data_IF_941922159426
#
_entry.id   IF_941922159426
#
_cell.length_a   1.000
_cell.length_b   1.000
_cell.length_c   1.000
_cell.angle_alpha   90.00
_cell.angle_beta   90.00
_cell.angle_gamma   90.00
#
_symmetry.space_group_name_H-M   'P 1'
#
loop_
_entity.id
_entity.type
_entity.pdbx_description
1 polymer ?
#
# COMPACT_ATOMS: atom_id res chain seq x y z
N UNK A 1 26.38 -8.25 22.92
CA UNK A 1 25.81 -9.75 23.26
C UNK A 1 25.17 -9.90 22.28
N UNK A 2 25.44 -10.69 21.42
CA UNK A 2 24.66 -10.85 20.00
C UNK A 2 23.63 -10.80 19.80
N UNK A 3 23.12 -10.50 18.66
CA UNK A 3 21.26 -10.47 18.77
C UNK A 3 20.90 -12.09 18.69
N UNK A 4 21.38 -13.26 18.00
CA UNK A 4 21.43 -14.63 18.16
C UNK A 4 20.48 -14.93 19.39
N UNK A 5 21.10 -14.61 20.22
CA UNK A 5 20.74 -15.04 22.18
C UNK A 5 19.36 -15.40 22.15
N UNK A 6 18.33 -14.31 21.81
CA UNK A 6 17.35 -13.91 22.53
C UNK A 6 16.29 -14.64 21.61
N UNK A 7 16.69 -15.37 20.10
CA UNK A 7 15.66 -15.99 19.11
C UNK A 7 15.32 -17.29 19.20
N UNK A 8 16.14 -17.77 20.20
CA UNK A 8 16.26 -19.71 19.81
C UNK A 8 16.45 -20.14 18.62
N UNK A 9 17.55 -20.37 18.47
CA UNK A 9 17.86 -20.98 16.45
C UNK A 9 17.00 -20.80 15.73
N UNK A 10 17.26 -19.70 14.60
CA UNK A 10 16.50 -19.09 13.61
C UNK A 10 16.80 -20.23 12.85
N UNK A 11 17.52 -21.04 13.06
CA UNK A 11 17.31 -22.94 11.44
C UNK A 11 17.28 -23.85 12.93
N UNK A 12 16.59 -24.68 12.56
CA UNK A 12 16.73 -26.03 13.42
C UNK A 12 17.61 -26.65 13.08
N UNK A 13 18.27 -28.09 13.85
CA UNK A 13 19.38 -28.60 13.46
C UNK A 13 18.76 -29.63 12.31
N UNK A 14 17.44 -29.56 12.02
CA UNK A 14 17.12 -30.79 11.19
C UNK A 14 17.48 -29.54 10.02
N UNK A 15 16.98 -28.68 9.55
CA UNK A 15 17.20 -27.43 8.87
C UNK A 15 18.35 -27.25 8.43
N UNK A 16 19.74 -27.46 9.06
CA UNK A 16 20.86 -27.16 8.69
C UNK A 16 21.26 -28.19 8.36
N UNK A 17 20.96 -29.75 8.76
CA UNK A 17 21.69 -30.96 8.13
C UNK A 17 21.12 -31.16 6.51
N UNK A 18 19.94 -30.59 6.63
CA UNK A 18 19.18 -31.18 5.25
C UNK A 18 19.70 -30.04 4.13
N UNK A 19 19.86 -28.66 4.41
CA UNK A 19 21.15 -27.96 3.61
C UNK A 19 22.03 -28.35 3.52
N UNK A 20 23.02 -28.75 4.61
CA UNK A 20 24.05 -29.63 3.97
C UNK A 20 23.90 -30.16 3.26
N UNK A 21 23.43 -31.66 3.81
CA UNK A 21 23.13 -32.55 2.21
C UNK A 21 22.93 -32.31 1.06
N UNK A 22 21.91 -31.08 1.02
CA UNK A 22 21.51 -31.05 -0.34
C UNK A 22 22.72 -30.40 -1.17
N UNK A 23 23.67 -29.42 -0.51
CA UNK A 23 24.90 -28.87 -1.13
C UNK A 23 25.74 -29.93 -1.28
N UNK A 24 25.85 -30.93 -0.55
CA UNK A 24 26.86 -31.67 -0.73
C UNK A 24 26.57 -32.58 -1.74
N UNK A 25 25.25 -32.71 -2.23
CA UNK A 25 24.74 -33.57 -3.41
C UNK A 25 25.10 -32.70 -4.83
N UNK A 26 24.80 -31.57 -4.37
CA UNK A 26 25.14 -30.74 -5.55
C UNK A 26 26.67 -30.45 -5.82
N UNK A 27 27.46 -30.73 -5.22
CA UNK A 27 29.07 -30.56 -5.22
C UNK A 27 28.88 -31.61 -6.05
N UNK A 28 28.51 -32.87 -5.21
CA UNK A 28 28.98 -34.63 -5.69
C UNK A 28 28.59 -34.46 -7.15
N UNK A 29 27.23 -34.01 -7.50
CA UNK A 29 26.91 -34.09 -8.90
C UNK A 29 27.64 -33.16 -10.10
N UNK A 30 27.98 -32.35 -9.78
CA UNK A 30 28.98 -31.39 -10.16
C UNK A 30 30.18 -31.67 -10.53
N UNK A 31 30.78 -32.51 -9.39
CA UNK A 31 32.35 -33.53 -9.68
C UNK A 31 31.99 -34.48 -10.96
N UNK A 32 31.09 -35.00 -10.80
CA UNK A 32 30.76 -36.06 -11.63
C UNK A 32 30.17 -35.95 -13.07
N UNK A 33 30.35 -34.24 -13.26
CA UNK A 33 29.72 -34.00 -14.98
C UNK A 33 28.31 -34.35 -15.10
N UNK A 34 27.76 -34.84 -14.11
CA UNK A 34 26.30 -35.18 -14.74
C UNK A 34 25.29 -34.13 -15.07
N UNK A 35 25.43 -32.96 -15.53
CA UNK A 35 25.19 -32.06 -15.60
C UNK A 35 23.69 -31.61 -15.78
N UNK A 36 22.96 -32.71 -16.55
CA UNK A 36 21.16 -32.56 -16.38
C UNK A 36 21.10 -32.96 -15.17
N UNK A 37 21.56 -33.81 -14.37
CA UNK A 37 21.40 -34.37 -12.75
C UNK A 37 21.19 -32.54 -11.88
N UNK A 38 22.35 -32.14 -12.07
CA UNK A 38 22.64 -30.86 -11.26
C UNK A 38 21.60 -30.04 -11.42
N UNK A 39 21.54 -29.55 -12.48
CA UNK A 39 20.20 -28.82 -13.02
C UNK A 39 18.96 -28.71 -12.83
N UNK A 40 18.76 -30.15 -12.69
CA UNK A 40 17.20 -31.02 -12.22
C UNK A 40 17.45 -30.48 -10.76
N UNK A 41 18.44 -31.16 -9.90
CA UNK A 41 18.45 -31.24 -8.36
C UNK A 41 18.74 -29.58 -8.12
N UNK A 42 19.10 -28.58 -9.13
CA UNK A 42 19.23 -27.28 -8.62
C UNK A 42 17.80 -26.41 -8.77
N UNK A 43 17.22 -26.61 -10.01
CA UNK A 43 15.79 -26.25 -10.57
C UNK A 43 14.75 -26.18 -9.88
N UNK A 44 14.89 -27.66 -9.44
CA UNK A 44 13.16 -28.43 -9.75
C UNK A 44 12.72 -27.97 -8.10
N UNK A 45 13.46 -28.21 -6.64
CA UNK A 45 12.90 -27.47 -5.71
C UNK A 45 12.79 -26.21 -5.62
N UNK A 46 13.52 -25.29 -6.40
CA UNK A 46 13.62 -23.75 -6.15
C UNK A 46 12.37 -23.80 -6.88
N UNK A 47 12.03 -24.08 -7.99
CA UNK A 47 10.50 -24.05 -8.89
C UNK A 47 9.20 -24.44 -8.01
N UNK A 48 9.57 -25.74 -6.73
CA UNK A 48 8.39 -26.16 -5.91
C UNK A 48 8.24 -24.86 -4.91
N UNK A 49 9.59 -24.79 -4.14
CA UNK A 49 9.36 -23.53 -2.93
C UNK A 49 8.61 -22.27 -3.90
N UNK A 50 9.24 -21.65 -4.58
CA UNK A 50 8.84 -20.35 -5.22
C UNK A 50 7.37 -20.62 -6.19
N UNK A 51 7.29 -21.80 -6.89
CA UNK A 51 6.03 -21.58 -7.59
C UNK A 51 4.96 -22.55 -6.49
N UNK A 52 5.25 -22.94 -5.15
CA UNK A 52 4.40 -22.79 -4.42
C UNK A 52 3.84 -21.58 -3.43
N UNK A 53 4.76 -21.38 -3.85
CA UNK A 53 4.81 -20.20 -2.74
C UNK A 53 4.73 -18.52 -3.52
N UNK A 54 3.94 -18.91 -4.81
CA UNK A 54 3.69 -17.68 -5.49
C UNK A 54 2.25 -16.57 -4.98
N UNK A 55 3.42 -15.41 -4.67
CA UNK A 55 2.75 -14.78 -3.64
C UNK A 55 1.64 -13.84 -4.05
N UNK A 56 2.11 -13.59 -5.53
CA UNK A 56 1.06 -13.19 -6.66
C UNK A 56 -0.76 -13.91 -6.36
N UNK A 57 -0.50 -15.60 -6.46
CA UNK A 57 -1.89 -15.73 -6.38
C UNK A 57 -2.36 -15.89 -4.95
N UNK A 58 -1.49 -15.93 -4.53
CA UNK A 58 -2.04 -16.03 -2.36
C UNK A 58 -2.95 -14.85 -2.38
N UNK A 59 -2.11 -13.87 -2.73
CA UNK A 59 -2.24 -11.95 -2.35
C UNK A 59 -3.71 -11.74 -3.19
N UNK A 60 -3.56 -12.30 -4.42
CA UNK A 60 -4.67 -11.60 -5.44
C UNK A 60 -6.00 -11.87 -4.68
N UNK A 61 -6.33 -12.82 -4.26
CA UNK A 61 -7.56 -13.23 -3.90
C UNK A 61 -8.22 -12.28 -3.10
N UNK A 62 -7.46 -11.66 -2.14
CA UNK A 62 -7.82 -10.94 -1.24
C UNK A 62 -8.18 -9.34 -1.73
N UNK A 63 -7.91 -9.51 -3.02
CA UNK A 63 -8.40 -7.76 -3.59
C UNK A 63 -9.03 -8.08 -4.73
N UNK A 64 -8.93 -9.43 -5.49
CA UNK A 64 -10.20 -9.80 -6.33
C UNK A 64 -11.71 -10.16 -5.93
N UNK A 65 -11.45 -10.95 -4.48
CA UNK A 65 -13.44 -10.69 -4.00
C UNK A 65 -13.24 -10.43 -2.81
N UNK A 66 -12.41 -8.91 -2.45
CA UNK A 66 -13.08 -8.00 -1.75
C UNK A 66 -14.60 -7.26 -2.18
N UNK A 67 -15.24 -6.98 -1.05
CA UNK A 67 -16.31 -6.75 -0.94
C UNK A 67 -16.37 -5.18 -2.00
N UNK A 68 -15.16 -4.50 -1.43
CA UNK A 68 -14.73 -2.86 -1.90
C UNK A 68 -14.58 -3.48 -3.74
N UNK A 69 -14.05 -4.33 -4.01
CA UNK A 69 -13.90 -4.76 -5.61
C UNK A 69 -14.95 -4.83 -6.30
N UNK A 70 -16.21 -5.61 -5.48
CA UNK A 70 -17.60 -5.86 -5.86
C UNK A 70 -18.01 -4.47 -6.03
N UNK A 71 -18.07 -3.54 -5.16
CA UNK A 71 -18.72 -2.58 -4.82
C UNK A 71 -17.90 -1.30 -5.95
N UNK A 72 -17.20 -1.31 -6.56
CA UNK A 72 -16.16 -0.31 -7.38
C UNK A 72 -16.42 -0.81 -8.95
N UNK A 73 -16.98 -2.74 -9.03
CA UNK A 73 -17.22 -2.88 -10.32
C UNK A 73 -18.81 -2.64 -10.47
N UNK A 74 -19.55 -2.14 -9.58
CA UNK A 74 -21.25 -2.19 -9.64
C UNK A 74 -21.19 -0.30 -10.14
N UNK A 75 -20.41 0.33 -9.55
CA UNK A 75 -20.05 1.73 -9.43
C UNK A 75 -18.71 2.09 -10.32
N UNK A 76 -19.25 1.82 -11.73
CA UNK A 76 -17.75 1.99 -12.47
C UNK A 76 -17.23 3.68 -12.63
N UNK A 77 -18.75 4.80 -12.24
CA UNK A 77 -17.78 6.05 -11.81
C UNK A 77 -17.29 6.22 -11.15
N UNK A 78 -17.05 5.54 -10.00
CA UNK A 78 -16.22 5.99 -8.87
C UNK A 78 -14.84 5.68 -8.96
N UNK A 79 -14.75 5.27 -10.08
CA UNK A 79 -12.81 4.63 -10.85
C UNK A 79 -12.36 5.86 -11.78
N UNK A 80 -13.17 7.22 -12.13
CA UNK A 80 -12.81 8.37 -13.04
C UNK A 80 -12.55 9.43 -12.19
N UNK A 81 -13.06 9.72 -10.94
CA UNK A 81 -12.34 10.68 -9.91
C UNK A 81 -11.65 10.05 -9.18
N UNK A 82 -10.59 11.51 -8.18
CA UNK A 82 -9.41 11.11 -7.62
C UNK A 82 -9.79 10.42 -6.50
N UNK A 83 -9.54 9.68 -5.46
CA UNK A 83 -9.68 9.44 -4.09
C UNK A 83 -8.58 9.64 -2.98
N UNK A 84 -8.84 10.54 -2.09
CA UNK A 84 -7.83 10.72 -0.75
C UNK A 84 -8.56 9.35 -0.02
N UNK A 85 -7.49 8.68 0.77
CA UNK A 85 -7.39 7.68 1.76
C UNK A 85 -6.87 8.18 3.41
N UNK A 86 -7.56 8.41 4.35
CA UNK A 86 -7.74 8.96 5.43
C UNK A 86 -7.53 7.39 6.34
N UNK A 87 -6.20 6.92 6.60
CA UNK A 87 -5.58 5.79 7.35
C UNK A 87 -4.42 5.90 7.91
N UNK A 88 -4.44 5.80 8.72
CA UNK A 88 -3.36 5.30 10.14
C UNK A 88 -2.05 3.90 9.34
N UNK A 89 -2.54 3.44 8.22
CA UNK A 89 -1.72 2.69 7.47
C UNK A 89 -1.68 3.01 6.09
N UNK A 90 -0.41 3.14 5.86
CA UNK A 90 -0.01 3.56 4.21
C UNK A 90 -0.25 2.10 3.26
N UNK A 91 -0.88 0.98 4.22
CA UNK A 91 -0.82 -0.13 3.28
C UNK A 91 -2.74 0.28 2.70
N UNK A 92 -3.65 1.04 3.08
CA UNK A 92 -4.74 1.20 2.98
C UNK A 92 -4.88 1.71 1.62
N UNK A 93 -4.18 3.09 1.17
CA UNK A 93 -3.99 3.62 -0.02
C UNK A 93 -3.79 2.64 -1.01
N UNK A 94 -3.00 1.80 -0.70
CA UNK A 94 -2.66 0.29 -1.95
C UNK A 94 -3.62 -0.55 -2.08
N UNK A 95 -4.26 -1.03 -1.06
CA UNK A 95 -5.38 -2.21 -1.04
C UNK A 95 -6.10 -1.15 -1.80
N UNK A 96 -6.83 -0.09 -1.91
CA UNK A 96 -8.34 0.77 -2.14
C UNK A 96 -8.00 1.05 -3.49
N UNK A 97 -6.91 1.44 -3.89
CA UNK A 97 -6.12 1.60 -5.70
C UNK A 97 -6.25 0.02 -5.79
N UNK A 98 -5.79 -0.94 -5.39
CA UNK A 98 -5.94 -2.26 -5.70
C UNK A 98 -7.20 -2.74 -6.40
N UNK A 99 -8.53 -2.21 -5.39
CA UNK A 99 -9.67 -2.45 -6.32
C UNK A 99 -10.18 -1.83 -7.33
N UNK A 100 -9.15 -0.86 -7.68
CA UNK A 100 -9.38 -0.17 -9.22
C UNK A 100 -9.80 1.12 -8.83
N UNK A 101 -9.69 2.12 -7.85
CA UNK A 101 -9.95 3.22 -8.13
C UNK A 101 -8.71 4.49 -7.82
N UNK A 102 -9.06 5.48 -8.78
CA UNK A 102 -7.63 6.16 -8.81
C UNK A 102 -7.50 7.11 -7.27
N UNK A 103 -6.87 6.71 -6.98
CA UNK A 103 -5.92 6.73 -5.65
C UNK A 103 -4.97 7.94 -5.79
N UNK A 104 -5.07 8.85 -5.32
CA UNK A 104 -4.01 10.17 -5.00
C UNK A 104 -3.23 10.33 -3.89
N UNK A 105 -3.47 9.35 -2.81
CA UNK A 105 -2.57 8.96 -2.03
C UNK A 105 -1.71 7.45 -1.48
N UNK A 106 -0.67 7.39 -0.80
CA UNK A 106 0.24 6.20 -0.99
C UNK A 106 1.13 6.21 -1.84
N UNK A 107 1.81 5.72 -2.14
CA UNK A 107 2.84 5.41 -3.38
C UNK A 107 2.86 5.64 -4.51
N UNK A 108 3.81 7.15 -4.73
CA UNK A 108 4.24 7.29 -5.87
C UNK A 108 5.58 7.56 -6.05
N UNK A 109 6.42 6.38 -7.47
CA UNK A 109 7.74 7.64 -7.53
C UNK A 109 8.11 8.54 -7.81
N UNK A 110 6.84 9.28 -8.85
CA UNK A 110 6.62 10.87 -9.24
C UNK A 110 4.97 11.34 -8.44
N UNK A 111 5.93 12.16 -7.67
CA UNK A 111 4.66 13.30 -7.20
C UNK A 111 3.31 13.45 -8.51
N UNK A 112 2.31 13.93 -7.91
CA UNK A 112 1.29 14.57 -8.50
C UNK A 112 2.19 16.30 -8.77
N UNK A 113 2.72 16.10 -9.61
CA UNK A 113 3.67 17.45 -9.76
C UNK A 113 2.52 18.68 -11.04
N UNK A 114 1.47 18.53 -11.32
CA UNK A 114 0.91 19.33 -12.24
C UNK A 114 -0.04 20.22 -11.04
N UNK A 115 0.01 19.33 -9.55
CA UNK A 115 -0.98 20.06 -8.41
C UNK A 115 -0.02 21.20 -7.49
N UNK A 116 1.20 21.55 -8.11
CA UNK A 116 2.77 21.60 -7.31
C UNK A 116 2.28 23.38 -7.14
N UNK A 117 2.14 23.98 -8.60
CA UNK A 117 1.30 25.65 -8.62
C UNK A 117 0.37 25.63 -7.66
N UNK A 118 -0.73 24.58 -7.27
CA UNK A 118 -1.86 25.04 -6.46
C UNK A 118 -1.16 24.90 -4.63
N UNK A 119 -0.36 23.67 -4.25
CA UNK A 119 0.31 23.69 -3.15
C UNK A 119 0.75 24.55 -3.16
N UNK A 120 1.55 25.34 -3.35
CA UNK A 120 2.69 26.76 -3.56
C UNK A 120 1.81 27.99 -3.47
N UNK A 121 0.90 28.32 -3.95
CA UNK A 121 -0.51 29.12 -3.96
C UNK A 121 -1.05 28.70 -2.33
N UNK A 122 -1.04 27.71 -2.06
CA UNK A 122 -1.48 27.59 -0.22
C UNK A 122 -0.01 27.53 0.63
N UNK A 123 0.51 27.89 0.58
CA UNK A 123 2.10 27.92 0.80
C UNK A 123 2.29 26.72 1.41
N UNK A 124 2.64 25.53 0.99
CA UNK A 124 3.08 24.03 1.78
C UNK A 124 3.91 24.11 0.67
N UNK A 125 4.74 23.29 1.47
CA UNK A 125 6.44 22.96 1.18
C UNK A 125 6.65 22.07 0.22
N UNK A 126 7.08 22.24 -0.83
CA UNK A 126 7.03 21.74 -3.10
C UNK A 126 8.86 20.48 -2.24
N UNK A 127 9.43 21.22 -1.13
CA UNK A 127 10.61 20.27 -1.23
C UNK A 127 10.32 18.80 -0.33
N UNK A 128 9.02 19.15 0.35
CA UNK A 128 8.78 17.39 1.41
C UNK A 128 7.70 16.98 0.17
N UNK A 129 6.84 17.32 -0.61
CA UNK A 129 6.21 17.16 -1.43
C UNK A 129 6.79 16.83 -2.53
N UNK A 130 7.70 16.94 -2.79
CA UNK A 130 8.55 16.88 -4.12
C UNK A 130 9.86 15.12 -3.57
N UNK A 131 9.53 13.99 -3.16
CA UNK A 131 10.22 13.23 -2.26
C UNK A 131 9.50 12.41 -2.99
N UNK A 132 9.94 10.95 -3.16
CA UNK A 132 9.90 9.51 -3.69
C UNK A 132 9.50 8.99 -2.16
N UNK A 133 8.30 8.69 -2.44
CA UNK A 133 7.57 7.86 -0.72
C UNK A 133 6.14 7.97 -0.91
N UNK A 134 5.61 7.69 -0.13
CA UNK A 134 4.01 7.35 0.43
C UNK A 134 4.16 8.47 0.74
N UNK A 135 2.80 9.46 0.02
CA UNK A 135 1.48 10.32 0.49
C UNK A 135 0.59 9.96 1.18
N UNK A 136 0.20 10.34 2.70
CA UNK A 136 0.05 9.47 4.04
C UNK A 136 -1.01 10.59 4.30
N UNK A 137 -2.47 10.55 4.15
CA UNK A 137 -3.45 11.70 4.40
C UNK A 137 -4.17 11.56 6.16
N UNK A 138 -3.77 12.30 7.01
CA UNK A 138 -4.18 12.51 8.07
C UNK A 138 -5.06 13.52 8.34
N UNK A 139 -6.49 12.96 9.12
CA UNK A 139 -7.13 14.42 9.40
C UNK A 139 -6.85 15.11 10.21
N UNK A 140 -7.12 16.71 9.58
CA UNK A 140 -7.46 17.87 10.96
C UNK A 140 -8.43 18.18 11.28
N UNK A 141 -8.39 19.44 12.44
CA UNK A 141 -9.58 20.09 12.28
C UNK A 141 -10.11 20.80 11.56
N UNK A 142 -11.99 21.56 11.26
CA UNK A 142 -11.57 22.03 10.12
C UNK A 142 -11.12 23.53 10.02
N UNK A 143 -10.84 23.84 11.05
CA UNK A 143 -10.26 25.35 11.40
C UNK A 143 -8.79 25.59 11.38
N UNK A 144 -7.54 24.07 11.24
CA UNK A 144 -6.44 23.93 11.24
C UNK A 144 -6.02 24.24 9.87
N UNK A 145 -5.42 25.16 8.85
CA UNK A 145 -4.60 24.90 7.99
C UNK A 145 -3.85 23.53 7.65
N UNK A 146 -4.34 23.07 6.64
CA UNK A 146 -3.21 21.99 5.78
C UNK A 146 -2.02 21.97 5.82
N UNK A 147 -0.58 21.10 6.23
CA UNK A 147 -0.07 21.07 6.64
C UNK A 147 0.88 19.71 5.96
N UNK A 148 1.89 20.11 5.46
CA UNK A 148 2.68 18.56 4.96
C UNK A 148 3.91 18.73 5.85
N UNK A 149 4.19 17.41 6.45
CA UNK A 149 5.45 17.26 7.12
C UNK A 149 6.20 15.64 6.78
N UNK A 150 7.66 15.89 6.77
CA UNK A 150 8.02 14.58 7.07
C UNK A 150 8.06 13.59 7.78
N UNK A 151 7.32 12.65 7.78
CA UNK A 151 7.21 11.79 8.95
C UNK A 151 8.49 10.77 9.30
N UNK A 152 8.94 10.34 7.76
CA UNK A 152 10.21 9.17 7.75
C UNK A 152 10.75 9.82 6.16
N UNK A 153 12.20 8.93 5.92
CA UNK A 153 12.54 9.10 4.86
C UNK A 153 11.61 9.25 3.11
N UNK A 154 10.83 7.91 3.83
CA UNK A 154 10.09 7.57 2.55
C UNK A 154 8.15 7.62 3.06
N UNK A 155 8.22 9.03 4.01
CA UNK A 155 6.52 8.96 3.92
C UNK A 155 6.53 10.39 4.10
N UNK A 156 5.37 10.94 3.83
CA UNK A 156 5.28 12.41 3.70
C UNK A 156 3.97 11.83 4.06
N UNK A 157 3.75 12.98 5.76
CA UNK A 157 2.20 12.93 6.29
C UNK A 157 1.64 14.33 5.61
N UNK A 158 0.99 13.66 4.92
CA UNK A 158 -0.58 15.64 4.78
C UNK A 158 -1.90 15.62 5.47
N UNK A 159 -1.48 16.46 6.13
CA UNK A 159 -2.54 16.64 6.81
C UNK A 159 -3.20 17.72 6.91
N UNK A 160 -4.90 16.83 6.36
CA UNK A 160 -5.85 17.77 5.50
C UNK A 160 -6.93 17.68 6.14
N UNK A 161 -8.21 18.18 5.91
CA UNK A 161 -9.50 18.21 6.14
C UNK A 161 -10.48 18.36 4.66
N UNK A 162 -11.35 17.67 4.86
CA UNK A 162 -12.55 17.31 4.00
C UNK A 162 -13.06 19.01 3.46
N UNK A 163 -13.40 20.01 4.56
CA UNK A 163 -12.77 21.40 4.10
C UNK A 163 -12.32 21.96 3.10
N UNK A 164 -11.16 21.47 3.06
CA UNK A 164 -9.65 22.36 2.73
C UNK A 164 -10.05 22.47 0.81
N UNK A 165 -10.61 23.68 0.89
CA UNK A 165 -10.75 23.73 -0.74
C UNK A 165 -10.09 23.45 -1.73
N UNK A 166 -8.39 23.31 -1.43
CA UNK A 166 -7.46 22.66 -2.53
C UNK A 166 -8.28 21.12 -2.57
N UNK A 167 -8.86 20.40 -2.13
CA UNK A 167 -8.75 18.98 -2.54
C UNK A 167 -9.78 19.13 -3.93
N UNK A 168 -10.67 19.78 -3.98
CA UNK A 168 -11.21 20.45 -4.76
C UNK A 168 -10.38 20.57 -5.73
N UNK A 169 -9.78 21.98 -6.13
CA UNK A 169 -9.01 22.27 -6.57
C UNK A 169 -8.02 21.38 -7.52
N UNK A 170 -7.40 20.37 -6.77
CA UNK A 170 -6.45 19.25 -7.33
C UNK A 170 -7.21 18.15 -7.81
N UNK A 171 -8.58 18.32 -7.96
CA UNK A 171 -9.67 17.55 -8.46
C UNK A 171 -9.61 16.33 -7.79
N UNK A 172 -9.90 15.94 -6.11
CA UNK A 172 -10.55 15.01 -5.55
C UNK A 172 -11.75 15.10 -5.44
N UNK A 173 -12.46 14.06 -5.58
CA UNK A 173 -14.06 13.38 -5.98
C UNK A 173 -14.64 12.87 -4.61
N UNK A 174 -14.08 11.39 -4.00
CA UNK A 174 -14.10 10.98 -3.37
C UNK A 174 -13.10 10.56 -2.07
N UNK A 175 -13.87 10.65 -0.97
CA UNK A 175 -12.77 10.34 0.21
C UNK A 175 -13.04 8.67 0.77
N UNK A 176 -12.11 7.89 1.56
CA UNK A 176 -12.13 6.80 2.56
C UNK A 176 -11.69 7.11 3.58
N UNK A 177 -12.15 6.51 4.83
CA UNK A 177 -12.22 6.50 5.75
C UNK A 177 -11.75 5.01 6.87
N UNK A 178 -10.28 4.87 7.11
CA UNK A 178 -10.44 3.97 8.03
C UNK A 178 -11.41 3.02 9.17
N UNK A 179 -11.75 4.35 9.61
CA UNK A 179 -12.42 4.74 10.87
C UNK A 179 -13.71 5.16 10.52
N UNK A 180 -14.78 5.76 11.02
CA UNK A 180 -16.03 6.81 11.14
C UNK A 180 -15.59 8.00 10.96
N UNK A 181 -15.35 8.69 10.19
CA UNK A 181 -15.54 9.99 10.32
C UNK A 181 -16.18 10.79 11.27
N UNK A 182 -15.67 11.47 12.24
CA UNK A 182 -16.30 12.51 13.52
C UNK A 182 -17.73 13.30 12.74
N UNK A 183 -18.33 13.85 13.36
CA UNK A 183 -20.07 14.17 12.81
C UNK A 183 -19.68 15.56 12.51
N UNK A 184 -18.43 16.55 12.31
CA UNK A 184 -17.79 17.56 12.75
C UNK A 184 -17.79 17.93 10.60
N UNK A 185 -17.36 16.35 10.22
CA UNK A 185 -17.37 16.63 8.39
C UNK A 185 -18.43 16.40 7.85
N UNK A 186 -19.57 16.08 8.70
CA UNK A 186 -20.98 15.86 7.24
C UNK A 186 -21.39 16.99 6.51
N UNK A 187 -21.29 18.25 7.06
CA UNK A 187 -21.29 19.56 5.76
C UNK A 187 -20.84 19.42 4.84
N UNK A 188 -19.62 18.49 4.36
CA UNK A 188 -18.58 18.26 3.30
C UNK A 188 -18.38 16.88 3.03
N UNK A 189 -19.22 15.98 3.60
CA UNK A 189 -19.13 14.69 2.85
C UNK A 189 -20.52 14.06 3.00
N UNK A 190 -20.63 13.11 1.62
CA UNK A 190 -21.82 12.58 1.57
C UNK A 190 -21.75 11.49 1.22
N UNK A 191 -22.33 10.47 2.13
CA UNK A 191 -21.68 8.80 2.06
C UNK A 191 -22.77 8.01 0.85
N UNK A 192 -21.36 7.09 0.65
CA UNK A 192 -21.52 6.06 -0.73
C UNK A 192 -22.32 4.73 -0.60
N UNK A 193 -21.89 4.76 0.95
CA UNK A 193 -22.70 3.32 1.33
C UNK A 193 -23.16 4.05 2.81
N UNK A 194 -24.20 2.91 3.29
CA UNK A 194 -24.83 3.00 4.84
C UNK A 194 -23.98 2.20 5.85
N UNK A 195 -22.78 1.30 5.15
CA UNK A 195 -22.12 0.70 5.93
C UNK A 195 -20.54 0.64 5.32
N UNK A 196 -19.09 0.34 6.62
CA UNK A 196 -18.12 0.17 5.81
C UNK A 196 -18.21 -0.94 4.81
N UNK A 197 -17.13 -0.99 3.63
CA UNK A 197 -16.71 -1.82 2.91
C UNK A 197 -15.04 -2.15 2.94
N UNK A 198 -15.19 -3.64 3.58
CA UNK A 198 -13.73 -3.96 3.61
C UNK A 198 -12.68 -2.62 4.81
N UNK A 199 -13.85 -2.41 5.53
CA UNK A 199 -13.26 -1.09 6.89
C UNK A 199 -13.22 -0.34 6.55
N UNK A 200 -13.53 0.32 5.01
CA UNK A 200 -13.39 1.42 4.66
C UNK A 200 -15.09 2.68 4.56
N UNK A 201 -15.43 3.28 5.37
CA UNK A 201 -16.07 4.35 4.94
C UNK A 201 -15.85 5.25 3.75
N UNK A 202 -17.01 4.65 2.71
CA UNK A 202 -16.42 5.90 1.30
C UNK A 202 -17.84 7.09 1.46
N UNK A 203 -17.14 8.21 0.89
CA UNK A 203 -18.05 9.03 0.63
C UNK A 203 -17.54 9.94 -0.42
N UNK A 204 -18.34 10.72 -0.97
CA UNK A 204 -18.44 11.74 -1.79
C UNK A 204 -17.71 13.32 -1.44
N UNK A 205 -17.20 13.83 -1.93
CA UNK A 205 -16.87 15.33 -1.34
C UNK A 205 -17.75 16.24 -2.08
N UNK A 206 -18.06 17.11 -1.18
CA UNK A 206 -19.96 18.20 -1.45
C UNK A 206 -19.02 19.26 -2.01
#
# INVERSE_FOLDING_TARGET
RYANEGLGSYFTNAQVALFAMFVTLLVWLYLRGWKRAFALTLVVPQAIVFGAVNPVQRGLPMFVNSDLRRFVSNHQQLRKGKWVIFSDSVVSSGFVAASGLNVYTGLHYIPHIDDFPIYAAHHLDLDILNRDGYLDAHLRTPDERMQVKLRTVGLVEWQTSPADAILKQIGIEYLAFDNQPPPVWSPYIEPLSAMPIDGFWLYKLR
#
